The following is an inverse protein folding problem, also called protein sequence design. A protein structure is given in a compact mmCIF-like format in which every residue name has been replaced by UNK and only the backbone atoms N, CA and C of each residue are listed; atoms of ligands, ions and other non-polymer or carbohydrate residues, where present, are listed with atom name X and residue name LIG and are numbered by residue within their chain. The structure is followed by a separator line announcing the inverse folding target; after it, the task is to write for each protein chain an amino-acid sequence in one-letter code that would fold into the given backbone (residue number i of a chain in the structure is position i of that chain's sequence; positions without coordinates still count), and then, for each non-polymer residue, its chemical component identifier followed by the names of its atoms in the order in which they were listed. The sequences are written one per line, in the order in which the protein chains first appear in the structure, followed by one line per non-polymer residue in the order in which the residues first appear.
data_IF_314893080025
#
_entry.id   IF_314893080025
#
_cell.length_a   1.000
_cell.length_b   1.000
_cell.length_c   1.000
_cell.angle_alpha   90.00
_cell.angle_beta   90.00
_cell.angle_gamma   90.00
#
_symmetry.space_group_name_H-M   'P 1'
#
loop_
_entity.id
_entity.type
_entity.pdbx_description
1 polymer ?
#
# COMPACT_ATOMS: atom_id res chain seq x y z
N UNK A 1 8.91 4.99 17.88
CA UNK A 1 7.75 4.37 18.87
C UNK A 1 7.48 5.11 20.64
N UNK A 2 6.54 5.52 20.69
CA UNK A 2 6.76 5.91 22.18
C UNK A 2 5.29 6.71 22.55
N UNK A 3 5.09 7.55 21.57
CA UNK A 3 4.18 8.57 21.55
C UNK A 3 2.16 7.68 20.76
N UNK A 4 0.74 8.47 21.31
CA UNK A 4 -0.44 8.17 20.67
C UNK A 4 -0.45 8.27 19.17
N UNK A 5 0.64 9.76 19.13
CA UNK A 5 0.25 10.27 18.11
C UNK A 5 1.41 9.86 16.89
N UNK A 6 2.29 8.87 17.22
CA UNK A 6 2.95 8.24 15.90
C UNK A 6 2.38 6.96 15.58
N UNK A 7 1.39 6.62 16.08
CA UNK A 7 0.93 5.44 15.19
C UNK A 7 -0.60 6.55 13.93
N UNK A 8 -0.92 7.56 14.65
CA UNK A 8 -1.98 8.32 13.22
C UNK A 8 -0.99 8.98 12.38
N UNK A 9 0.40 9.67 12.82
CA UNK A 9 1.23 9.75 11.75
C UNK A 9 1.63 9.24 10.80
N UNK A 10 2.23 8.08 11.48
CA UNK A 10 2.11 6.37 10.56
C UNK A 10 0.75 6.22 9.60
N UNK A 11 0.06 6.18 10.04
CA UNK A 11 -1.48 5.79 9.19
C UNK A 11 -1.58 6.69 8.67
N UNK A 12 -1.45 8.13 8.42
CA UNK A 12 -1.52 9.26 7.50
C UNK A 12 -1.01 9.22 6.39
N UNK A 13 0.68 8.79 6.66
CA UNK A 13 1.34 8.63 5.68
C UNK A 13 1.35 7.39 5.07
N UNK A 14 1.36 6.70 5.53
CA UNK A 14 0.77 4.93 4.69
C UNK A 14 -0.50 5.63 3.65
N UNK A 15 -1.20 6.03 4.30
CA UNK A 15 -2.58 6.17 3.38
C UNK A 15 -2.41 7.28 2.05
N UNK A 16 -1.50 7.82 2.53
CA UNK A 16 -1.10 9.15 1.47
C UNK A 16 -0.17 7.88 0.41
N UNK A 17 0.47 7.10 0.84
CA UNK A 17 1.40 6.33 0.04
C UNK A 17 0.74 5.26 -0.64
N UNK A 18 -0.43 4.46 -0.08
CA UNK A 18 -1.29 2.86 -0.43
C UNK A 18 -2.05 3.52 -1.60
N UNK A 19 -2.73 4.79 -1.95
CA UNK A 19 -3.65 5.34 -2.39
C UNK A 19 -4.04 4.75 -4.13
N UNK A 20 -2.42 4.97 -4.52
CA UNK A 20 -2.46 4.18 -5.95
C UNK A 20 -2.70 2.74 -5.80
N UNK A 21 -1.88 2.06 -5.10
CA UNK A 21 -2.22 0.30 -4.74
C UNK A 21 -3.58 0.67 -4.94
N UNK A 22 -4.02 0.61 -3.43
CA UNK A 22 -5.96 0.68 -3.21
C UNK A 22 -6.83 0.54 -4.39
N UNK A 23 -6.07 1.59 -5.30
CA UNK A 23 -7.18 1.93 -6.75
C UNK A 23 -6.65 1.29 -7.47
N UNK A 24 -5.84 0.16 -7.69
CA UNK A 24 -5.45 -0.78 -8.79
C UNK A 24 -5.96 -1.89 -8.10
N UNK A 25 -6.04 -2.23 -6.57
CA UNK A 25 -6.39 -3.67 -6.11
C UNK A 25 -7.90 -3.61 -6.49
N UNK A 26 -8.93 -1.88 -6.34
CA UNK A 26 -10.00 -1.84 -6.65
C UNK A 26 -10.41 -2.56 -8.18
N UNK A 27 -9.72 -1.80 -8.82
CA UNK A 27 -9.90 -1.98 -10.57
C UNK A 27 -9.75 -3.42 -10.94
N UNK A 28 -9.32 -4.13 -10.08
CA UNK A 28 -8.53 -5.69 -10.61
C UNK A 28 -9.48 -6.48 -9.50
N UNK A 29 -10.57 -6.20 -8.48
CA UNK A 29 -11.19 -7.14 -7.50
C UNK A 29 -10.24 -7.82 -7.12
N UNK A 30 -8.97 -7.31 -6.60
CA UNK A 30 -8.10 -7.90 -5.94
C UNK A 30 -8.16 -7.45 -4.34
N UNK A 31 -7.62 -8.45 -3.65
CA UNK A 31 -7.84 -8.29 -2.05
C UNK A 31 -6.98 -6.96 -1.45
N UNK A 32 -7.03 -6.62 -0.87
CA UNK A 32 -5.77 -5.42 -0.14
C UNK A 32 -6.46 -5.57 1.49
N UNK A 33 -5.11 -5.55 2.13
CA UNK A 33 -5.88 -5.25 3.70
C UNK A 33 -4.38 -4.31 3.63
N UNK A 34 -4.29 -3.80 5.17
CA UNK A 34 -3.09 -3.00 6.27
C UNK A 34 -2.99 -3.20 7.71
N UNK A 35 -2.21 -3.20 7.90
CA UNK A 35 -1.96 -2.69 9.36
C UNK A 35 -0.68 -2.34 9.94
N UNK A 36 -1.01 -1.12 9.95
CA UNK A 36 -0.32 -0.11 10.47
C UNK A 36 0.88 0.48 9.33
N UNK A 37 2.24 -0.22 8.86
CA UNK A 37 3.20 -0.15 8.04
C UNK A 37 3.07 -1.75 6.92
N UNK A 38 2.47 -2.78 7.67
CA UNK A 38 2.65 -3.98 7.11
C UNK A 38 1.13 -3.97 6.22
N UNK A 39 1.11 -4.32 5.04
CA UNK A 39 0.71 -4.77 3.97
C UNK A 39 0.28 -5.78 3.24
N UNK A 40 -0.67 -6.03 3.52
CA UNK A 40 -0.94 -8.14 2.60
C UNK A 40 -2.17 -7.26 1.43
N UNK A 41 -1.49 -8.10 0.11
CA UNK A 41 -2.41 -7.97 -0.79
C UNK A 41 -2.31 -9.19 -1.76
N UNK A 42 -4.12 -9.60 -2.55
CA UNK A 42 -3.38 -10.72 -3.44
C UNK A 42 -3.52 -10.49 -5.03
N UNK A 43 -2.36 -11.03 -5.71
CA UNK A 43 -2.90 -10.15 -7.44
C UNK A 43 -2.89 -11.88 -8.40
N UNK A 44 -3.35 -11.16 -9.39
CA UNK A 44 -3.76 -12.52 -10.67
C UNK A 44 -2.72 -12.15 -11.28
N UNK A 45 -1.94 -10.64 -11.15
CA UNK A 45 -1.40 -10.12 -12.15
C UNK A 45 0.13 -11.10 -12.58
N UNK A 46 0.87 -11.05 -13.40
CA UNK A 46 2.20 -11.77 -13.66
C UNK A 46 3.32 -10.77 -12.64
N UNK A 47 3.97 -11.30 -11.69
CA UNK A 47 5.21 -10.82 -10.98
C UNK A 47 6.19 -9.68 -11.37
N UNK A 48 6.40 -9.57 -13.04
CA UNK A 48 6.88 -8.26 -13.76
C UNK A 48 5.83 -7.05 -13.53
N UNK A 49 4.31 -7.38 -13.53
CA UNK A 49 3.58 -6.46 -13.71
C UNK A 49 3.35 -5.76 -12.38
N UNK A 50 3.03 -6.58 -11.06
CA UNK A 50 2.97 -5.97 -9.79
C UNK A 50 4.41 -5.50 -9.31
N UNK A 51 5.45 -6.02 -9.83
CA UNK A 51 6.50 -4.91 -9.23
C UNK A 51 7.10 -4.21 -9.75
N UNK A 52 6.73 -3.67 -11.16
CA UNK A 52 6.54 -2.48 -11.59
C UNK A 52 5.55 -1.00 -10.88
N UNK A 53 4.35 -1.90 -10.45
CA UNK A 53 3.44 -1.18 -9.68
C UNK A 53 4.05 -0.91 -7.99
N UNK A 54 4.58 -1.23 -7.27
CA UNK A 54 5.53 -1.31 -6.05
C UNK A 54 6.62 -0.81 -6.05
N UNK A 55 7.50 -1.21 -7.57
CA UNK A 55 8.49 0.85 -7.93
C UNK A 55 8.11 2.06 -8.01
N UNK A 56 6.73 1.78 -8.91
CA UNK A 56 6.26 2.94 -8.84
C UNK A 56 5.60 4.02 -7.37
N UNK A 57 5.21 2.85 -6.52
CA UNK A 57 4.88 3.36 -5.63
C UNK A 57 6.19 3.67 -4.52
N UNK A 58 7.29 3.07 -4.51
CA UNK A 58 8.14 3.06 -3.78
C UNK A 58 8.72 4.61 -3.72
N UNK A 59 8.63 5.17 -5.24
CA UNK A 59 8.89 6.74 -5.94
C UNK A 59 8.43 7.38 -5.54
N UNK A 60 7.42 7.32 -4.74
CA UNK A 60 6.12 8.44 -4.43
C UNK A 60 7.03 8.48 -2.86
N UNK A 61 7.60 8.11 -2.13
CA UNK A 61 7.76 8.37 -0.71
C UNK A 61 8.79 9.03 -0.33
#
# INVERSE_FOLDING_TARGET
MGSAFTQVYANIYMLAWEQDLIQHQAVKHEIYGRYIDDIFMTTNEPLEEITKELDHAAKKG
#
